data_IF_971289594550
#
_entry.id   IF_971289594550
#
_cell.length_a   1.000
_cell.length_b   1.000
_cell.length_c   1.000
_cell.angle_alpha   90.00
_cell.angle_beta   90.00
_cell.angle_gamma   90.00
#
_symmetry.space_group_name_H-M   'P 1'
#
loop_
_entity.id
_entity.type
_entity.pdbx_description
1 polymer ?
#
# COMPACT_ATOMS: atom_id res chain seq x y z
N UNK A 1 -7.46 16.86 40.43
CA UNK A 1 -8.82 17.31 39.12
C UNK A 1 -8.23 18.15 38.09
N UNK A 2 -7.43 19.32 38.07
CA UNK A 2 -7.38 20.08 37.07
C UNK A 2 -6.86 19.81 35.73
N UNK A 3 -5.67 18.68 35.86
CA UNK A 3 -4.58 17.85 35.41
C UNK A 3 -5.41 16.80 34.19
N UNK A 4 -6.59 16.21 34.68
CA UNK A 4 -7.05 15.14 33.66
C UNK A 4 -8.27 16.21 32.84
N UNK A 5 -8.63 17.17 33.47
CA UNK A 5 -9.32 18.19 32.45
C UNK A 5 -8.57 19.09 31.20
N UNK A 6 -7.46 19.31 31.57
CA UNK A 6 -6.30 19.93 30.76
C UNK A 6 -5.75 18.90 29.92
N UNK A 7 -5.99 17.53 30.07
CA UNK A 7 -5.37 16.52 29.27
C UNK A 7 -6.28 16.03 28.03
N UNK A 8 -8.06 16.28 28.76
CA UNK A 8 -9.12 15.95 27.94
C UNK A 8 -9.19 16.87 27.02
N UNK A 9 -9.00 18.01 27.39
CA UNK A 9 -8.97 19.04 26.72
C UNK A 9 -7.87 19.49 25.18
N UNK A 10 -6.89 18.88 25.27
CA UNK A 10 -5.76 19.09 24.27
C UNK A 10 -6.00 17.58 23.29
N UNK A 11 -6.42 16.43 24.01
CA UNK A 11 -7.03 15.96 23.12
C UNK A 11 -8.35 15.78 22.42
N UNK A 12 -9.30 16.67 22.86
CA UNK A 12 -10.13 17.04 22.16
C UNK A 12 -9.97 18.34 20.68
N UNK A 13 -8.55 18.84 21.12
CA UNK A 13 -8.34 20.02 20.23
C UNK A 13 -7.32 19.23 19.05
N UNK A 14 -6.64 18.33 19.43
CA UNK A 14 -6.22 17.33 18.72
C UNK A 14 -6.91 16.63 17.53
N UNK A 15 -7.89 17.47 16.98
CA UNK A 15 -8.90 16.44 16.03
C UNK A 15 -7.79 16.52 14.68
N UNK A 16 -8.05 15.33 14.08
CA UNK A 16 -7.13 15.30 12.58
C UNK A 16 -7.91 16.24 11.74
N UNK A 17 -7.33 17.49 11.27
CA UNK A 17 -8.08 18.09 10.27
C UNK A 17 -8.38 17.23 9.10
N UNK A 18 -9.34 17.15 8.85
CA UNK A 18 -9.91 16.23 7.68
C UNK A 18 -9.32 16.69 6.22
N UNK A 19 -8.37 16.10 5.66
CA UNK A 19 -7.26 17.05 4.48
C UNK A 19 -9.07 17.17 3.34
N UNK A 20 -8.85 18.19 2.74
CA UNK A 20 -9.66 18.39 1.68
C UNK A 20 -9.33 18.09 0.50
N UNK A 21 -10.54 17.50 -0.01
CA UNK A 21 -10.39 16.45 -1.64
C UNK A 21 -9.50 17.65 -2.72
N UNK A 22 -8.52 17.64 -2.91
CA UNK A 22 -7.79 17.77 -3.99
C UNK A 22 -7.96 17.61 -4.86
N UNK A 23 -8.57 16.28 -5.53
CA UNK A 23 -9.24 15.58 -6.96
C UNK A 23 -9.98 14.98 -6.80
N UNK A 24 -11.20 15.12 -7.58
CA UNK A 24 -12.73 14.26 -7.39
C UNK A 24 -12.09 13.22 -7.74
N UNK A 25 -11.20 12.76 -9.08
CA UNK A 25 -10.82 11.21 -9.32
C UNK A 25 -9.43 11.26 -9.50
N UNK A 26 -8.76 9.74 -9.07
CA UNK A 26 -7.26 9.96 -9.06
C UNK A 26 -6.90 9.29 -10.08
N UNK A 27 -5.96 9.88 -11.31
CA UNK A 27 -5.57 9.32 -12.42
C UNK A 27 -5.48 7.86 -12.45
N UNK A 28 -4.68 7.26 -11.52
CA UNK A 28 -4.12 5.56 -11.10
C UNK A 28 -6.14 4.83 -11.39
N UNK A 29 -6.85 5.57 -10.45
CA UNK A 29 -8.55 5.38 -10.78
C UNK A 29 -8.70 5.01 -12.26
N UNK A 30 -8.93 5.53 -13.14
CA UNK A 30 -9.30 6.31 -14.44
C UNK A 30 -8.55 4.84 -14.97
N UNK A 31 -7.23 4.13 -14.75
CA UNK A 31 -6.58 3.63 -15.63
C UNK A 31 -6.26 2.38 -14.83
N UNK A 32 -7.05 1.82 -13.75
CA UNK A 32 -7.23 0.86 -13.19
C UNK A 32 -7.59 -0.56 -14.07
N UNK A 33 -8.89 -0.63 -15.03
CA UNK A 33 -8.86 -1.56 -15.72
C UNK A 33 -7.59 -1.80 -16.73
N UNK A 34 -6.83 -1.29 -17.52
CA UNK A 34 -5.99 -1.18 -18.28
C UNK A 34 -4.70 -1.58 -17.38
N UNK A 35 -4.46 -1.01 -16.20
CA UNK A 35 -2.92 -1.76 -15.22
C UNK A 35 -2.76 -2.90 -14.40
N UNK A 36 -1.74 -3.52 -14.75
CA UNK A 36 -1.55 -4.51 -14.62
C UNK A 36 -0.90 -4.49 -12.78
N UNK A 37 -1.32 -5.00 -11.86
CA UNK A 37 -1.07 -5.29 -10.03
C UNK A 37 0.48 -4.47 -10.36
N UNK A 38 1.40 -5.13 -10.78
CA UNK A 38 2.75 -4.22 -10.75
C UNK A 38 3.10 -3.34 -11.69
N UNK A 39 2.40 -2.59 -12.48
CA UNK A 39 2.52 -1.73 -12.83
C UNK A 39 1.64 -0.58 -12.25
N UNK A 40 0.39 -0.87 -11.33
CA UNK A 40 -0.18 0.17 -10.84
C UNK A 40 0.61 0.28 -9.87
N UNK A 41 1.20 -0.48 -9.33
CA UNK A 41 2.10 -0.21 -7.72
C UNK A 41 3.39 0.48 -7.97
N UNK A 42 3.77 0.74 -9.34
CA UNK A 42 5.16 1.32 -9.88
C UNK A 42 4.20 2.88 -9.77
N UNK A 43 3.39 3.26 -10.37
CA UNK A 43 2.96 3.90 -10.85
C UNK A 43 2.15 4.73 -9.13
N UNK A 44 1.47 4.23 -8.80
CA UNK A 44 1.63 4.40 -6.76
C UNK A 44 2.45 5.02 -6.29
N UNK A 45 3.80 4.26 -6.41
CA UNK A 45 5.31 4.37 -5.70
C UNK A 45 5.71 6.03 -6.43
N UNK A 46 5.75 6.80 -7.44
CA UNK A 46 6.46 7.43 -8.11
C UNK A 46 5.44 8.60 -7.68
N UNK A 47 3.65 8.82 -7.83
CA UNK A 47 3.54 9.65 -8.33
C UNK A 47 1.94 10.04 -7.07
N UNK A 48 1.84 9.43 -5.91
CA UNK A 48 1.36 9.19 -5.06
C UNK A 48 1.73 7.94 -3.37
N UNK A 49 2.31 8.32 -3.20
CA UNK A 49 3.06 7.82 -2.08
C UNK A 49 1.79 7.42 -0.55
N UNK A 50 1.03 8.32 -0.48
CA UNK A 50 0.12 7.92 0.68
C UNK A 50 -0.90 6.96 -0.12
N UNK A 51 -1.30 6.53 -1.46
CA UNK A 51 -2.17 5.82 -1.97
C UNK A 51 -1.25 4.69 -1.55
N UNK A 52 0.12 4.49 -2.25
CA UNK A 52 1.16 3.40 -1.81
C UNK A 52 1.00 2.83 -0.48
N UNK A 53 1.29 3.97 0.73
CA UNK A 53 1.14 3.12 1.97
C UNK A 53 -0.31 2.68 2.27
N UNK A 54 -1.53 3.02 1.83
CA UNK A 54 -2.45 2.82 2.23
C UNK A 54 -2.96 1.49 1.18
N UNK A 55 -2.40 1.18 0.33
CA UNK A 55 -2.93 -0.08 -0.56
C UNK A 55 -1.58 -1.07 -0.09
N UNK A 56 -0.31 -1.05 0.53
CA UNK A 56 0.31 -2.41 1.21
C UNK A 56 0.24 -1.98 2.47
N UNK A 57 -0.64 -1.08 3.21
CA UNK A 57 -0.12 -0.60 4.71
C UNK A 57 1.40 -0.47 5.14
N UNK A 58 2.54 0.08 4.51
CA UNK A 58 3.87 -0.05 4.27
C UNK A 58 3.88 0.89 3.73
N UNK A 59 5.11 1.27 4.03
CA UNK A 59 5.98 2.87 3.31
C UNK A 59 6.55 1.81 1.82
N UNK A 60 7.55 2.23 1.15
CA UNK A 60 8.54 2.37 -0.10
C UNK A 60 9.62 1.46 0.83
N UNK A 61 9.96 2.07 1.49
CA UNK A 61 11.10 1.70 2.18
C UNK A 61 11.01 0.36 2.80
N UNK A 62 10.29 0.53 3.68
CA UNK A 62 9.90 -0.77 4.71
C UNK A 62 9.83 -1.93 3.72
N UNK A 63 8.64 -1.97 2.41
CA UNK A 63 8.66 -2.62 1.87
C UNK A 63 9.39 -3.34 0.65
N UNK A 64 10.41 -1.99 0.51
CA UNK A 64 11.84 -2.80 -0.07
C UNK A 64 12.92 -3.50 0.86
N UNK A 65 13.08 -3.21 1.65
CA UNK A 65 13.63 -4.06 2.94
C UNK A 65 13.04 -5.17 3.33
N UNK A 66 11.68 -4.99 3.43
CA UNK A 66 11.24 -6.65 3.44
C UNK A 66 11.32 -7.62 2.56
N UNK A 67 11.17 -6.85 1.33
CA UNK A 67 11.50 -7.94 0.12
C UNK A 67 13.08 -8.09 -0.15
N UNK A 68 13.97 -7.68 0.01
CA UNK A 68 15.41 -7.81 0.35
C UNK A 68 15.82 -8.87 1.14
N UNK A 69 14.45 -8.51 2.44
CA UNK A 69 15.17 -10.42 3.14
C UNK A 69 14.41 -11.48 2.88
N UNK A 70 13.04 -11.33 2.11
CA UNK A 70 12.26 -12.65 1.71
C UNK A 70 12.55 -13.03 0.32
N UNK A 71 13.26 -12.25 -0.46
CA UNK A 71 13.02 -12.36 -1.58
C UNK A 71 13.96 -13.52 -2.09
N UNK A 72 15.07 -14.21 -1.31
CA UNK A 72 15.70 -15.67 -1.40
C UNK A 72 14.78 -16.84 -0.99
N UNK A 73 13.76 -16.36 0.01
CA UNK A 73 12.69 -17.53 0.03
C UNK A 73 11.97 -17.73 -0.33
N UNK A 74 11.47 -16.68 -1.72
CA UNK A 74 10.21 -16.44 -2.79
C UNK A 74 10.67 -16.63 -4.19
N UNK A 75 12.03 -15.98 -4.12
CA UNK A 75 12.24 -16.77 -5.56
C UNK A 75 12.26 -17.90 -6.14
N UNK A 76 11.30 -17.62 -7.23
CA UNK A 76 11.02 -19.28 -8.10
C UNK A 76 12.15 -19.45 -9.54
N UNK A 77 12.62 -20.64 -10.05
CA UNK A 77 12.97 -20.56 -11.50
C UNK A 77 11.75 -20.40 -12.62
N UNK A 78 12.01 -20.23 -13.88
CA UNK A 78 11.37 -19.68 -14.83
C UNK A 78 11.10 -21.23 -15.10
N UNK A 79 10.46 -21.56 -16.04
CA UNK A 79 10.44 -22.79 -16.55
C UNK A 79 10.15 -22.93 -18.20
N UNK A 80 10.20 -23.84 -18.71
CA UNK A 80 10.34 -24.08 -20.64
C UNK A 80 8.85 -23.29 -20.63
N UNK A 81 8.01 -23.35 -19.78
CA UNK A 81 6.14 -23.77 -20.20
C UNK A 81 5.85 -22.49 -19.92
N UNK A 82 6.70 -21.57 -18.81
CA UNK A 82 5.88 -20.47 -17.88
C UNK A 82 7.13 -19.82 -17.33
N UNK A 83 6.64 -18.16 -17.29
CA UNK A 83 7.91 -17.26 -16.35
C UNK A 83 7.25 -17.26 -14.75
N UNK A 84 8.51 -17.71 -14.13
CA UNK A 84 7.80 -17.13 -12.46
C UNK A 84 7.19 -15.94 -12.43
N UNK A 85 6.62 -15.80 -11.30
CA UNK A 85 5.67 -14.56 -11.01
C UNK A 85 6.93 -14.06 -10.19
N UNK A 86 7.55 -13.09 -10.32
CA UNK A 86 8.20 -12.60 -9.58
C UNK A 86 8.31 -11.89 -8.62
N UNK A 87 9.32 -11.93 -7.34
CA UNK A 87 9.54 -12.19 -5.88
C UNK A 87 8.95 -10.47 -5.47
N UNK A 88 8.80 -9.12 -6.20
CA UNK A 88 8.18 -8.23 -5.74
C UNK A 88 6.29 -8.38 -5.99
N UNK A 89 6.33 -8.91 -7.29
CA UNK A 89 4.84 -9.03 -7.79
C UNK A 89 4.35 -10.24 -6.65
N UNK A 90 4.99 -11.09 -6.07
CA UNK A 90 3.79 -11.71 -4.91
C UNK A 90 4.03 -10.99 -3.92
N UNK A 91 4.99 -10.83 -3.17
CA UNK A 91 5.22 -9.96 -2.27
C UNK A 91 4.08 -9.25 -2.06
N UNK A 92 3.65 -8.63 -3.13
CA UNK A 92 2.76 -7.27 -3.05
C UNK A 92 1.31 -7.84 -3.09
N UNK A 93 1.27 -8.76 -3.77
CA UNK A 93 -0.22 -9.37 -3.75
C UNK A 93 -0.31 -9.96 -2.27
N UNK A 94 0.57 -10.99 -1.62
CA UNK A 94 0.52 -11.09 -0.23
C UNK A 94 0.19 -10.32 0.79
N UNK A 95 0.76 -9.26 0.81
CA UNK A 95 0.65 -7.84 1.74
C UNK A 95 -0.54 -7.28 1.42
N UNK A 96 -1.44 -7.29 0.21
CA UNK A 96 -2.56 -6.63 -0.33
C UNK A 96 -3.45 -7.73 0.35
N UNK A 97 -3.28 -8.80 0.26
CA UNK A 97 -4.59 -9.84 0.52
C UNK A 97 -4.78 -9.82 1.74
N UNK A 98 -3.16 -9.71 3.08
CA UNK A 98 -3.63 -9.86 4.24
C UNK A 98 -3.38 -8.38 5.17
N UNK A 99 -3.69 -7.89 4.25
CA UNK A 99 -4.08 -6.00 4.43
C UNK A 99 -5.67 -6.45 4.57
N UNK A 100 -6.32 -6.77 3.57
CA UNK A 100 -7.78 -6.43 3.67
C UNK A 100 -8.59 -8.06 3.46
N UNK A 101 -8.22 -9.00 3.29
CA UNK A 101 -8.71 -10.27 3.93
C UNK A 101 -9.72 -10.80 2.52
N UNK A 102 -9.20 -10.18 1.46
CA UNK A 102 -9.59 -10.55 0.61
C UNK A 102 -10.90 -9.74 0.46
N UNK A 103 -11.46 -8.74 0.73
CA UNK A 103 -12.58 -7.92 0.91
C UNK A 103 -13.03 -6.92 -0.22
N UNK A 104 -11.45 -6.92 -1.71
CA UNK A 104 -11.18 -5.95 -2.42
C UNK A 104 -11.58 -6.26 -4.22
N UNK A 105 -11.88 -8.05 -3.86
CA UNK A 105 -12.36 -8.24 -5.27
C UNK A 105 -13.88 -8.26 -5.32
N UNK A 106 -14.57 -7.68 -4.66
CA UNK A 106 -16.11 -8.08 -4.18
C UNK A 106 -16.41 -6.19 -4.88
#
# INVERSE_FOLDING_TARGET
MKASVALGVVLALDTPKRKKRSKWVKKWYLCRREQGHTRLLRELRDDEPEDYRNFLRMDAESYDELLSLVMPMIVKQNTTMREAISPNARLSMTLRFLATGNSQFY
#
